data_IF_273427259474
#
_entry.id   IF_273427259474
#
_cell.length_a   1.000
_cell.length_b   1.000
_cell.length_c   1.000
_cell.angle_alpha   90.00
_cell.angle_beta   90.00
_cell.angle_gamma   90.00
#
_symmetry.space_group_name_H-M   'P 1'
#
loop_
_entity.id
_entity.type
_entity.pdbx_description
1 polymer ?
#
# COMPACT_ATOMS: atom_id res chain seq x y z
N UNK A 1 -5.95 30.03 9.31
CA UNK A 1 -6.47 29.17 10.09
C UNK A 1 -6.05 27.87 10.31
N UNK A 2 -5.57 27.49 11.60
CA UNK A 2 -5.28 26.11 11.90
C UNK A 2 -6.61 25.63 12.26
N UNK A 3 -7.27 24.72 11.68
CA UNK A 3 -8.29 23.80 12.13
C UNK A 3 -8.22 22.88 13.14
N UNK A 4 -9.24 21.86 13.46
CA UNK A 4 -9.11 21.03 14.91
C UNK A 4 -8.47 19.79 14.01
N UNK A 5 -8.76 19.65 12.58
CA UNK A 5 -7.89 18.75 11.98
C UNK A 5 -6.30 18.75 11.73
N UNK A 6 -5.89 19.78 12.20
CA UNK A 6 -4.30 20.48 12.06
C UNK A 6 -4.35 20.81 10.76
N UNK A 7 -5.22 21.01 10.08
CA UNK A 7 -5.05 21.32 8.21
C UNK A 7 -4.64 22.63 8.76
N UNK A 8 -3.90 23.45 7.63
CA UNK A 8 -3.76 24.78 7.09
C UNK A 8 -4.53 25.39 6.19
N UNK A 9 -5.60 26.26 6.62
CA UNK A 9 -6.51 27.27 5.69
C UNK A 9 -5.90 28.35 5.72
N UNK A 10 -5.86 29.09 4.20
CA UNK A 10 -5.30 30.37 4.21
C UNK A 10 -6.16 30.71 2.68
N UNK A 11 -6.81 32.28 2.79
CA UNK A 11 -7.22 33.43 2.45
C UNK A 11 -6.83 34.34 1.78
N UNK A 12 -7.19 34.23 0.62
CA UNK A 12 -6.55 35.54 -0.73
C UNK A 12 -7.85 36.46 -1.10
N UNK A 13 -7.81 37.31 -0.87
CA UNK A 13 -8.68 38.12 -2.05
C UNK A 13 -8.79 38.23 -3.61
N UNK A 14 -9.61 38.16 -4.35
CA UNK A 14 -9.27 38.07 -5.54
C UNK A 14 -8.85 39.39 -5.76
N UNK A 15 -7.85 39.31 -6.89
CA UNK A 15 -7.55 40.07 -7.33
C UNK A 15 -8.68 41.39 -8.45
N UNK A 16 -8.09 42.31 -8.81
CA UNK A 16 -8.54 43.75 -9.63
C UNK A 16 -9.55 43.36 -10.55
N UNK A 17 -10.47 43.11 -11.19
CA UNK A 17 -11.53 42.49 -11.58
C UNK A 17 -12.11 40.90 -11.31
N UNK A 18 -11.44 40.61 -10.00
CA UNK A 18 -11.69 38.60 -9.94
C UNK A 18 -12.67 38.92 -8.39
N UNK A 19 -12.83 40.25 -7.73
CA UNK A 19 -13.64 40.54 -6.36
C UNK A 19 -14.40 39.52 -6.21
N UNK A 20 -15.67 39.80 -7.25
CA UNK A 20 -16.91 39.31 -6.93
C UNK A 20 -17.14 37.68 -7.43
N UNK A 21 -15.81 37.06 -8.37
CA UNK A 21 -15.69 36.11 -8.67
C UNK A 21 -15.71 34.63 -7.30
N UNK A 22 -16.55 33.35 -7.58
CA UNK A 22 -16.62 32.07 -6.74
C UNK A 22 -15.43 31.45 -5.74
N UNK A 23 -14.90 31.83 -4.83
CA UNK A 23 -13.63 31.19 -4.55
C UNK A 23 -12.90 29.76 -5.18
N UNK A 24 -11.63 29.71 -5.23
CA UNK A 24 -11.67 28.37 -5.97
C UNK A 24 -10.72 27.86 -4.45
N UNK A 25 -10.55 26.46 -3.96
CA UNK A 25 -9.71 25.79 -3.16
C UNK A 25 -8.38 25.15 -4.18
N UNK A 26 -7.33 25.86 -3.63
CA UNK A 26 -6.71 25.07 -4.09
C UNK A 26 -5.99 23.88 -2.66
N UNK A 27 -5.69 22.73 -3.31
CA UNK A 27 -5.23 22.24 -1.98
C UNK A 27 -3.84 20.97 -2.69
N UNK A 28 -2.89 20.54 -1.34
CA UNK A 28 -2.08 19.60 -1.25
C UNK A 28 -2.28 19.74 -0.07
N UNK A 29 -1.00 18.50 0.06
CA UNK A 29 -0.52 17.66 1.68
C UNK A 29 1.26 18.79 2.04
N UNK A 30 1.24 18.65 3.17
CA UNK A 30 2.12 19.02 3.64
C UNK A 30 3.52 17.69 4.51
N UNK A 31 2.76 16.60 4.60
CA UNK A 31 3.56 15.55 4.88
C UNK A 31 4.39 15.17 4.13
N UNK A 32 5.60 13.97 4.13
CA UNK A 32 5.82 13.09 3.24
C UNK A 32 6.19 11.99 3.25
N UNK A 33 6.86 10.82 2.67
CA UNK A 33 7.38 9.24 3.18
C UNK A 33 8.65 9.91 3.42
N UNK A 34 8.68 9.42 4.52
CA UNK A 34 10.25 9.72 5.59
C UNK A 34 10.70 8.13 5.31
N UNK A 35 11.54 7.87 4.43
CA UNK A 35 12.09 6.97 3.69
C UNK A 35 13.44 6.84 3.42
N UNK A 36 14.82 6.33 3.95
CA UNK A 36 16.17 6.52 3.45
C UNK A 36 17.06 5.20 2.90
N UNK A 37 18.11 5.27 2.04
CA UNK A 37 18.87 4.20 1.80
C UNK A 37 19.47 3.44 3.38
N UNK A 38 19.83 2.36 3.04
CA UNK A 38 20.35 2.02 4.31
C UNK A 38 21.64 2.61 5.46
N UNK A 39 22.48 2.99 4.34
CA UNK A 39 24.00 4.02 4.62
C UNK A 39 23.57 5.28 4.88
N UNK A 40 22.46 5.46 4.99
CA UNK A 40 22.21 7.30 5.81
C UNK A 40 21.85 7.00 6.99
N UNK A 41 22.30 7.92 7.83
CA UNK A 41 22.08 8.04 8.87
C UNK A 41 21.57 9.57 9.80
N UNK A 42 21.13 10.09 8.01
CA UNK A 42 20.15 11.22 9.06
C UNK A 42 18.97 10.93 9.66
N UNK A 43 18.90 11.41 10.37
CA UNK A 43 17.64 11.80 11.61
C UNK A 43 16.57 12.46 10.67
N UNK A 44 15.79 12.27 10.25
CA UNK A 44 15.01 12.81 9.34
C UNK A 44 13.63 13.22 10.32
N UNK A 45 13.91 13.08 11.58
CA UNK A 45 12.94 14.16 12.39
C UNK A 45 13.26 15.12 12.80
N UNK A 46 14.48 15.17 12.59
CA UNK A 46 15.17 16.50 13.34
C UNK A 46 16.14 17.65 12.46
N UNK A 47 16.79 16.65 11.00
CA UNK A 47 17.03 17.24 10.47
C UNK A 47 16.80 17.68 8.84
N UNK A 48 17.03 18.47 8.36
CA UNK A 48 16.77 18.61 6.95
C UNK A 48 17.66 17.77 5.97
N UNK A 49 16.52 17.86 4.80
CA UNK A 49 17.34 16.78 4.12
C UNK A 49 18.33 17.89 3.33
N UNK A 50 19.59 16.39 2.73
CA UNK A 50 20.69 17.35 1.76
C UNK A 50 19.85 17.42 0.23
N UNK A 51 20.06 18.31 -0.27
CA UNK A 51 19.66 18.70 -0.93
C UNK A 51 20.38 18.89 -2.27
N UNK A 52 20.45 17.70 -3.41
CA UNK A 52 21.27 18.30 -4.78
C UNK A 52 20.56 18.26 -5.44
N UNK A 53 21.37 19.10 -6.91
CA UNK A 53 20.92 19.49 -7.84
C UNK A 53 21.84 19.56 -9.29
N UNK A 54 21.32 18.58 -10.41
CA UNK A 54 22.21 19.00 -12.09
C UNK A 54 22.02 20.13 -12.59
N UNK A 55 20.63 21.00 -12.29
CA UNK A 55 20.35 21.91 -13.10
C UNK A 55 19.24 21.38 -14.02
N UNK A 56 18.69 20.16 -13.72
CA UNK A 56 17.52 19.70 -14.51
C UNK A 56 16.50 19.35 -13.40
N UNK A 57 17.33 18.31 -12.27
CA UNK A 57 16.26 17.47 -11.40
C UNK A 57 17.23 17.86 -10.17
N UNK A 58 16.10 18.16 -9.23
CA UNK A 58 16.33 18.36 -7.46
C UNK A 58 16.15 16.72 -7.17
N UNK A 59 16.36 16.47 -6.28
CA UNK A 59 16.53 15.43 -4.95
C UNK A 59 17.38 15.14 -3.62
N UNK A 60 16.69 14.60 -2.50
CA UNK A 60 17.69 14.41 -2.07
C UNK A 60 18.73 13.08 -1.35
N UNK A 61 20.17 13.86 -0.81
CA UNK A 61 21.06 12.59 -0.91
C UNK A 61 20.59 11.57 -0.04
N UNK A 62 20.31 10.29 -0.64
CA UNK A 62 19.93 9.25 0.27
C UNK A 62 18.91 9.10 1.31
N UNK A 63 17.84 10.23 0.73
CA UNK A 63 16.48 9.83 1.45
C UNK A 63 15.18 10.22 0.45
N UNK A 64 14.23 9.79 0.83
CA UNK A 64 13.15 10.70 -0.49
C UNK A 64 12.76 12.47 0.11
N UNK A 65 12.74 13.56 -1.04
CA UNK A 65 12.80 14.27 -1.39
C UNK A 65 11.37 15.24 -0.80
N UNK A 66 10.40 14.45 -0.66
CA UNK A 66 8.92 15.03 -0.77
C UNK A 66 8.55 16.22 -1.34
N UNK A 67 8.83 15.81 -2.57
CA UNK A 67 8.71 16.23 -4.08
C UNK A 67 6.59 16.36 -4.29
N UNK A 68 6.66 15.12 -3.83
CA UNK A 68 4.91 14.56 -3.49
C UNK A 68 5.18 14.66 -1.89
N UNK A 69 3.46 15.92 -2.03
CA UNK A 69 3.15 16.95 -2.50
C UNK A 69 3.82 18.21 -2.12
N UNK A 70 4.85 18.60 -1.75
CA UNK A 70 5.96 19.80 -1.49
C UNK A 70 5.96 20.91 -2.31
N UNK A 71 5.60 20.48 -3.91
CA UNK A 71 5.25 21.14 -5.08
C UNK A 71 4.25 21.53 -5.00
N UNK A 72 3.27 21.39 -4.93
CA UNK A 72 1.78 21.81 -4.63
C UNK A 72 1.55 23.03 -3.31
N UNK A 73 2.26 22.38 -2.43
CA UNK A 73 2.27 23.43 -1.58
C UNK A 73 3.41 24.87 -1.79
N UNK A 74 4.48 24.58 -2.31
CA UNK A 74 5.82 25.42 -2.67
C UNK A 74 4.34 26.64 -4.20
N UNK A 75 3.89 25.62 -4.95
CA UNK A 75 2.55 26.57 -6.39
C UNK A 75 2.18 27.47 -5.32
N UNK A 76 1.13 26.73 -3.87
CA UNK A 76 0.34 27.37 -3.24
C UNK A 76 0.83 28.84 -2.94
N UNK A 77 1.90 28.81 -2.16
CA UNK A 77 2.64 29.85 -1.64
C UNK A 77 3.27 30.88 -2.53
N UNK A 78 3.74 30.39 -3.54
CA UNK A 78 3.66 31.43 -5.01
C UNK A 78 3.09 32.05 -4.80
N UNK A 79 1.57 31.57 -5.52
CA UNK A 79 0.28 32.12 -5.77
C UNK A 79 0.00 33.36 -4.73
N UNK A 80 0.17 32.95 -3.14
CA UNK A 80 -0.42 33.43 -2.30
C UNK A 80 0.44 34.66 -1.96
N UNK A 81 2.12 34.75 -2.56
CA UNK A 81 3.15 35.87 -2.26
C UNK A 81 3.12 36.27 -3.53
N UNK A 82 2.40 35.89 -4.66
CA UNK A 82 2.33 37.00 -6.02
C UNK A 82 0.91 37.87 -5.58
N UNK A 83 1.56 38.83 -6.31
CA UNK A 83 0.56 40.56 -6.06
C UNK A 83 0.59 40.40 -8.20
N UNK A 84 0.97 39.81 -9.08
CA UNK A 84 0.82 39.50 -10.25
C UNK A 84 0.00 38.52 -10.87
N UNK A 85 -0.04 38.08 -10.29
CA UNK A 85 -1.08 36.76 -11.01
C UNK A 85 -2.25 36.93 -10.95
N UNK A 86 -3.22 37.39 -11.59
CA UNK A 86 -4.65 37.49 -11.47
C UNK A 86 -5.33 36.22 -11.12
N UNK A 87 -6.10 36.54 -10.10
CA UNK A 87 -7.19 35.47 -9.14
C UNK A 87 -8.30 35.43 -8.97
N UNK A 88 -9.29 35.04 -8.64
CA UNK A 88 -10.37 34.68 -7.92
C UNK A 88 -10.15 34.73 -6.62
N UNK A 89 -10.96 34.87 -5.81
CA UNK A 89 -10.59 34.34 -3.77
C UNK A 89 -10.26 33.14 -3.93
N UNK A 90 -9.13 32.79 -3.55
CA UNK A 90 -8.27 31.93 -2.93
C UNK A 90 -8.80 31.26 -1.93
N UNK A 91 -9.32 29.71 -1.43
CA UNK A 91 -8.94 29.33 -0.40
C UNK A 91 -8.17 28.32 -0.53
N UNK A 92 -6.97 28.30 0.07
CA UNK A 92 -5.96 27.57 0.11
C UNK A 92 -5.80 26.50 1.40
N UNK A 93 -5.69 25.28 0.86
CA UNK A 93 -6.08 23.98 1.74
C UNK A 93 -4.82 23.31 1.70
N UNK A 94 -3.75 22.79 2.82
CA UNK A 94 -3.04 22.13 3.35
C UNK A 94 -3.07 21.81 4.26
N UNK A 95 -2.96 20.19 3.69
CA UNK A 95 -3.79 18.93 4.76
C UNK A 95 -2.49 18.26 5.00
N UNK A 96 -2.62 17.39 6.96
CA UNK A 96 -1.50 16.73 6.99
C UNK A 96 -1.82 14.66 6.42
N UNK A 97 -0.96 14.36 7.22
CA UNK A 97 -0.87 12.91 7.23
C UNK A 97 -1.88 12.03 5.92
N UNK A 98 -1.34 12.78 4.63
CA UNK A 98 -2.11 12.21 3.60
C UNK A 98 -1.27 10.68 3.41
N UNK A 99 -0.15 10.46 3.41
CA UNK A 99 0.83 9.33 3.03
C UNK A 99 0.19 8.37 4.09
N UNK A 100 0.05 8.61 5.09
CA UNK A 100 -0.66 7.03 6.54
C UNK A 100 -1.90 7.01 6.10
N UNK A 101 -2.78 7.69 5.22
CA UNK A 101 -4.19 7.64 5.38
C UNK A 101 -5.34 8.89 4.92
N UNK A 102 -4.78 9.74 4.81
CA UNK A 102 -6.11 10.81 4.54
C UNK A 102 -6.23 11.26 5.91
N UNK A 103 -5.53 11.54 6.80
CA UNK A 103 -6.36 11.80 7.86
C UNK A 103 -6.48 12.80 8.09
N UNK A 104 -5.59 14.39 7.55
CA UNK A 104 -6.05 15.31 7.71
C UNK A 104 -6.96 15.65 6.59
N UNK A 105 -7.28 15.54 5.61
CA UNK A 105 -8.19 15.44 4.80
C UNK A 105 -9.60 14.87 5.30
N UNK A 106 -9.59 13.26 6.05
CA UNK A 106 -10.65 13.01 6.85
C UNK A 106 -11.46 14.05 7.84
N UNK A 107 -10.61 14.76 8.41
CA UNK A 107 -10.77 15.70 9.79
C UNK A 107 -10.85 17.37 9.57
N UNK A 108 -10.71 17.42 7.92
CA UNK A 108 -11.11 18.49 7.38
C UNK A 108 -12.26 19.70 7.89
N UNK A 109 -11.78 20.48 8.70
CA UNK A 109 -13.34 21.49 9.09
C UNK A 109 -14.14 22.51 7.50
N UNK A 110 -14.85 21.90 6.97
CA UNK A 110 -15.53 22.18 5.76
C UNK A 110 -16.02 23.54 5.85
N UNK A 111 -16.64 23.81 7.02
CA UNK A 111 -17.38 24.81 7.41
C UNK A 111 -16.92 26.22 6.89
N UNK A 112 -15.11 26.52 6.85
CA UNK A 112 -14.79 27.52 6.80
C UNK A 112 -14.57 27.90 4.99
N UNK A 113 -15.19 26.93 4.10
CA UNK A 113 -14.42 26.92 2.73
C UNK A 113 -15.91 27.18 2.25
N UNK A 114 -16.05 28.00 1.08
CA UNK A 114 -17.57 28.77 0.20
C UNK A 114 -16.62 28.30 -1.10
N UNK A 115 -15.71 27.98 -1.37
CA UNK A 115 -15.45 27.98 -2.86
C UNK A 115 -16.12 26.10 -3.13
N UNK A 116 -16.70 25.78 -4.44
CA UNK A 116 -17.14 25.23 -5.62
C UNK A 116 -16.83 24.07 -6.56
N UNK A 117 -15.54 24.57 -6.50
CA UNK A 117 -14.33 24.23 -7.20
C UNK A 117 -12.64 24.10 -6.23
N UNK A 118 -12.46 22.70 -6.55
CA UNK A 118 -11.29 22.07 -5.99
C UNK A 118 -10.40 21.89 -6.86
N UNK A 119 -8.98 22.65 -6.78
CA UNK A 119 -8.27 21.98 -7.75
C UNK A 119 -7.14 21.13 -6.79
N UNK A 120 -6.88 19.84 -6.89
CA UNK A 120 -5.69 19.17 -5.96
C UNK A 120 -4.25 19.01 -7.28
N UNK A 121 -3.26 19.41 -6.03
CA UNK A 121 -2.17 19.50 -7.11
C UNK A 121 -0.62 18.20 -6.84
N UNK A 122 -2.13 17.02 -6.44
CA UNK A 122 -1.36 15.57 -5.95
C UNK A 122 -1.44 14.83 -7.18
N UNK A 123 -1.00 14.95 -8.28
CA UNK A 123 -0.88 14.22 -9.23
C UNK A 123 0.25 14.37 -10.40
N UNK A 124 0.81 12.83 -10.31
CA UNK A 124 2.17 13.07 -10.56
C UNK A 124 2.69 12.68 -11.88
N UNK A 125 1.41 12.60 -13.20
CA UNK A 125 1.12 12.48 -14.79
C UNK A 125 1.47 14.30 -15.09
N UNK A 126 2.01 14.24 -15.66
CA UNK A 126 2.11 15.85 -16.55
C UNK A 126 0.53 15.44 -17.65
N UNK A 127 0.03 17.11 -17.67
CA UNK A 127 -0.96 17.07 -18.79
C UNK A 127 -2.13 16.09 -18.39
N UNK A 128 -2.39 15.27 -17.07
CA UNK A 128 -3.58 14.49 -16.55
C UNK A 128 -4.35 15.05 -15.76
N UNK A 129 -5.74 15.44 -16.00
CA UNK A 129 -6.68 15.43 -14.68
C UNK A 129 -7.46 14.78 -14.36
N UNK A 130 -7.41 14.12 -13.08
CA UNK A 130 -7.68 13.05 -12.82
C UNK A 130 -9.34 13.51 -11.95
N UNK A 131 -10.39 13.47 -12.62
CA UNK A 131 -11.79 13.97 -12.07
C UNK A 131 -12.24 12.64 -11.26
N UNK A 132 -11.85 12.01 -10.39
CA UNK A 132 -12.60 10.93 -9.49
C UNK A 132 -11.36 9.96 -9.17
N UNK A 133 -11.88 8.91 -8.39
CA UNK A 133 -11.01 7.54 -7.71
C UNK A 133 -12.02 6.81 -7.17
N UNK A 134 -11.51 5.78 -7.39
CA UNK A 134 -12.32 4.62 -6.31
C UNK A 134 -12.00 5.04 -5.33
N UNK A 135 -12.87 4.67 -4.12
CA UNK A 135 -13.30 4.51 -2.65
C UNK A 135 -11.91 3.02 -2.29
N UNK A 136 -11.58 3.98 -1.01
CA UNK A 136 -10.26 2.64 -0.35
C UNK A 136 -10.88 1.96 1.12
N UNK A 137 -10.68 1.13 1.11
CA UNK A 137 -11.23 0.32 2.80
C UNK A 137 -9.88 -1.11 3.03
N UNK A 138 -9.41 0.11 3.97
CA UNK A 138 -8.29 -1.34 4.90
C UNK A 138 -9.61 -1.79 5.53
N UNK A 139 -9.32 -3.45 5.31
CA UNK A 139 -9.51 -4.21 6.14
C UNK A 139 -8.78 -5.48 6.73
N UNK A 140 -9.08 -5.64 7.85
CA UNK A 140 -7.95 -6.46 8.61
C UNK A 140 -8.35 -7.48 9.34
N UNK A 141 -8.47 -8.99 8.91
CA UNK A 141 -8.29 -10.10 9.72
C UNK A 141 -7.68 -10.88 10.81
N UNK A 142 -7.97 -11.03 11.64
CA UNK A 142 -7.17 -11.39 13.01
C UNK A 142 -8.16 -12.94 13.52
N UNK A 143 -6.98 -13.60 12.86
CA UNK A 143 -7.43 -15.47 13.06
C UNK A 143 -6.48 -16.22 14.31
N UNK A 144 -7.38 -16.45 15.75
CA UNK A 144 -7.03 -16.98 16.77
C UNK A 144 -5.88 -17.81 16.00
N UNK A 145 -4.32 -18.14 16.41
CA UNK A 145 -3.71 -19.59 16.36
C UNK A 145 -3.13 -19.94 17.09
N UNK A 146 -2.40 -21.11 17.38
CA UNK A 146 -2.41 -22.19 18.77
C UNK A 146 -0.52 -22.81 18.30
N UNK A 147 0.27 -22.30 19.26
CA UNK A 147 1.88 -22.77 18.99
C UNK A 147 1.54 -24.10 19.97
N UNK A 148 2.73 -24.95 19.81
CA UNK A 148 3.57 -26.04 20.10
C UNK A 148 4.64 -25.85 20.32
N UNK A 149 4.90 -26.65 21.33
CA UNK A 149 6.72 -27.25 21.30
C UNK A 149 7.19 -27.68 19.89
N UNK A 150 8.04 -27.14 19.15
CA UNK A 150 9.25 -27.94 18.01
C UNK A 150 10.53 -27.99 18.27
N UNK A 151 11.20 -29.72 17.84
CA UNK A 151 12.62 -29.68 18.06
C UNK A 151 13.02 -30.87 16.70
N UNK A 152 11.86 -30.52 15.98
CA UNK A 152 12.06 -30.88 14.43
C UNK A 152 13.19 -29.93 13.68
N UNK A 153 13.69 -30.01 12.35
CA UNK A 153 14.03 -29.50 11.44
C UNK A 153 13.33 -28.23 10.61
N UNK A 154 13.37 -27.29 10.64
CA UNK A 154 12.86 -25.71 9.86
C UNK A 154 13.60 -25.60 8.82
N UNK A 155 12.62 -25.10 8.03
CA UNK A 155 12.94 -24.54 6.78
C UNK A 155 12.40 -22.93 6.53
N UNK A 156 12.94 -22.32 6.05
CA UNK A 156 12.46 -20.94 5.25
C UNK A 156 12.19 -20.78 3.99
N UNK A 157 11.00 -20.95 3.82
CA UNK A 157 10.87 -21.13 1.95
C UNK A 157 10.19 -19.49 1.64
N UNK A 158 11.12 -18.73 0.81
CA UNK A 158 11.71 -17.35 0.76
C UNK A 158 11.32 -17.20 -0.90
N UNK A 159 10.14 -15.91 -1.30
CA UNK A 159 9.79 -15.32 -2.56
C UNK A 159 10.04 -14.21 -2.84
N UNK A 160 10.55 -13.78 -3.83
CA UNK A 160 11.36 -12.21 -4.16
C UNK A 160 11.42 -12.15 -5.40
N UNK A 161 11.77 -10.96 -5.50
CA UNK A 161 11.63 -10.11 -7.32
C UNK A 161 10.46 -10.47 -7.98
N UNK A 162 9.41 -10.83 -7.79
CA UNK A 162 7.73 -10.19 -8.14
C UNK A 162 8.12 -8.74 -8.63
N UNK A 163 7.20 -8.20 -9.58
CA UNK A 163 6.97 -6.75 -9.95
C UNK A 163 6.32 -6.50 -9.28
N UNK A 164 4.91 -6.69 -8.74
CA UNK A 164 4.68 -5.95 -7.86
C UNK A 164 3.58 -4.80 -7.94
N UNK A 165 3.42 -4.31 -7.46
CA UNK A 165 2.89 -2.54 -7.22
C UNK A 165 2.09 -1.74 -7.45
N UNK A 166 1.48 -0.75 -7.31
CA UNK A 166 -0.13 -0.26 -6.49
C UNK A 166 -1.28 -1.28 -7.02
N UNK A 167 -1.84 -0.85 -5.84
CA UNK A 167 -3.48 -1.82 -5.67
C UNK A 167 -4.28 -1.29 -6.16
N UNK A 168 -3.68 -0.24 -6.70
CA UNK A 168 -5.19 0.50 -7.59
C UNK A 168 -5.04 0.84 -9.03
N UNK A 169 -3.78 1.20 -9.39
CA UNK A 169 -3.29 1.28 -11.06
C UNK A 169 -2.77 -0.23 -11.21
N UNK A 170 -2.22 -0.92 -10.59
CA UNK A 170 -1.30 -2.13 -11.13
C UNK A 170 -2.15 -3.44 -11.00
N UNK A 171 -3.32 -4.01 -10.09
CA UNK A 171 -3.91 -4.94 -9.94
C UNK A 171 -4.89 -5.25 -11.19
N UNK A 172 -5.05 -4.32 -12.37
CA UNK A 172 -5.80 -4.78 -13.50
C UNK A 172 -5.03 -5.75 -14.02
N UNK A 173 -3.62 -5.63 -13.77
CA UNK A 173 -2.13 -6.20 -14.49
C UNK A 173 -2.10 -7.80 -14.51
N UNK A 174 -2.24 -8.17 -13.66
CA UNK A 174 -2.40 -9.62 -13.21
C UNK A 174 -1.27 -10.15 -12.62
N UNK A 175 -0.37 -8.92 -11.78
CA UNK A 175 0.80 -9.04 -11.38
C UNK A 175 0.40 -10.25 -10.14
N UNK A 176 1.67 -10.63 -9.95
CA UNK A 176 1.48 -11.89 -9.18
C UNK A 176 1.72 -11.41 -7.68
N UNK A 177 1.41 -11.93 -6.93
CA UNK A 177 1.19 -11.84 -5.04
C UNK A 177 2.31 -12.41 -4.44
N UNK A 178 3.05 -12.41 -4.07
CA UNK A 178 4.02 -13.09 -3.18
C UNK A 178 3.84 -13.83 -1.95
N UNK A 179 2.14 -13.34 -0.99
CA UNK A 179 1.54 -13.90 -0.08
C UNK A 179 1.05 -15.09 -0.90
N UNK A 180 0.03 -14.54 -2.04
CA UNK A 180 -0.93 -15.59 -2.58
C UNK A 180 0.09 -17.06 -3.20
N UNK A 181 0.68 -16.71 -3.69
CA UNK A 181 1.98 -17.71 -4.33
C UNK A 181 2.80 -18.52 -3.12
N UNK A 182 3.30 -17.87 -1.90
CA UNK A 182 2.95 -18.52 -0.70
C UNK A 182 2.05 -19.33 -0.63
N UNK A 183 0.86 -18.92 -0.33
CA UNK A 183 -0.17 -20.43 0.34
C UNK A 183 0.09 -20.62 -1.09
N UNK A 184 -0.29 -20.64 -2.24
CA UNK A 184 -0.12 -21.69 -3.53
C UNK A 184 0.77 -22.92 -3.13
N UNK A 185 1.88 -22.08 -3.10
CA UNK A 185 3.41 -23.32 -2.62
C UNK A 185 2.89 -24.67 -1.27
N UNK A 186 2.27 -23.63 0.14
CA UNK A 186 2.54 -24.35 1.12
C UNK A 186 0.69 -25.43 1.15
N UNK A 187 -0.47 -24.92 0.26
CA UNK A 187 -1.46 -25.88 -0.23
C UNK A 187 -0.69 -26.87 -0.98
N UNK A 188 -0.21 -26.94 -1.88
CA UNK A 188 0.64 -28.05 -3.24
C UNK A 188 1.05 -28.82 -2.01
N UNK A 189 1.91 -28.05 -1.11
CA UNK A 189 2.85 -29.48 -0.46
C UNK A 189 2.00 -29.63 0.23
N UNK A 190 0.95 -29.05 1.11
CA UNK A 190 -0.04 -30.00 2.21
C UNK A 190 -0.61 -31.14 1.39
N UNK A 191 -0.77 -31.27 0.12
CA UNK A 191 -1.79 -32.16 -0.30
C UNK A 191 -0.83 -33.99 -0.31
N UNK A 192 0.73 -33.74 -0.59
CA UNK A 192 1.30 -35.03 -0.09
C UNK A 192 2.70 -35.08 1.32
N UNK A 193 2.65 -33.63 1.74
CA UNK A 193 3.33 -34.26 2.81
C UNK A 193 2.62 -33.48 3.89
N UNK A 194 3.25 -34.20 5.53
CA UNK A 194 3.27 -33.38 6.43
C UNK A 194 3.73 -32.47 7.25
N UNK A 195 3.48 -31.30 7.86
CA UNK A 195 4.22 -30.20 7.88
C UNK A 195 3.34 -29.04 8.77
N UNK A 196 4.28 -27.76 9.68
CA UNK A 196 3.59 -27.36 10.10
C UNK A 196 4.15 -25.71 10.02
N UNK A 197 3.40 -24.92 9.75
CA UNK A 197 3.80 -23.71 9.56
C UNK A 197 4.55 -23.14 11.39
N UNK A 198 5.84 -22.44 11.49
CA UNK A 198 6.37 -21.71 11.97
C UNK A 198 6.03 -20.31 12.53
N UNK A 199 6.59 -19.63 11.30
CA UNK A 199 6.23 -18.64 10.91
C UNK A 199 5.79 -18.16 10.27
N UNK A 200 5.36 -16.86 9.29
CA UNK A 200 5.07 -16.56 8.34
C UNK A 200 4.47 -14.87 7.82
N UNK A 201 5.47 -14.36 6.96
CA UNK A 201 5.49 -12.90 6.84
C UNK A 201 5.37 -12.45 5.22
N UNK A 202 4.76 -11.37 5.11
CA UNK A 202 4.85 -11.27 3.84
C UNK A 202 3.97 -9.45 3.37
N UNK A 203 4.27 -9.14 2.32
CA UNK A 203 4.24 -7.86 2.50
C UNK A 203 4.02 -6.52 3.42
N UNK A 204 4.39 -5.10 2.69
CA UNK A 204 5.07 -4.13 3.60
C UNK A 204 4.17 -3.22 3.87
N UNK A 205 2.95 -2.87 3.02
CA UNK A 205 1.70 -2.11 3.10
C UNK A 205 0.73 -2.56 2.64
N UNK A 206 -0.67 -2.24 2.98
CA UNK A 206 -1.93 -2.64 2.30
C UNK A 206 -1.86 -2.08 0.95
N UNK A 207 -1.98 -0.97 0.40
CA UNK A 207 -2.35 -0.39 -0.97
C UNK A 207 -0.62 -1.07 -2.27
N UNK A 208 0.04 -1.56 -1.53
CA UNK A 208 1.06 -2.37 -2.63
C UNK A 208 0.74 -4.06 -2.73
N UNK A 209 1.35 -4.52 -3.79
CA UNK A 209 0.46 -6.03 -3.92
C UNK A 209 2.72 -6.38 -3.65
N UNK A 210 2.30 -7.15 -2.82
CA UNK A 210 3.65 -7.71 -2.48
C UNK A 210 4.50 -8.44 -3.55
N UNK A 211 5.37 -8.19 -3.65
CA UNK A 211 6.56 -8.82 -3.94
C UNK A 211 7.37 -9.49 -3.14
N UNK A 212 7.40 -9.59 -2.44
CA UNK A 212 8.14 -10.78 -1.07
C UNK A 212 6.97 -11.40 0.02
N UNK A 213 7.47 -12.35 0.45
CA UNK A 213 6.62 -13.28 1.41
C UNK A 213 7.80 -14.55 1.65
N UNK A 214 7.81 -14.78 2.90
CA UNK A 214 8.42 -16.15 3.27
C UNK A 214 7.60 -16.47 4.47
N UNK A 215 7.66 -18.36 4.88
CA UNK A 215 6.92 -19.07 5.39
C UNK A 215 8.00 -19.65 6.36
N UNK A 216 8.17 -19.86 7.59
CA UNK A 216 8.98 -20.79 7.86
C UNK A 216 8.30 -22.23 8.22
N UNK A 217 8.90 -22.92 7.76
CA UNK A 217 7.91 -24.71 7.80
C UNK A 217 8.41 -26.35 8.84
N UNK A 218 8.10 -26.56 9.86
CA UNK A 218 8.68 -27.51 10.44
C UNK A 218 8.40 -28.73 9.35
N UNK A 219 8.86 -29.48 8.63
CA UNK A 219 8.98 -30.53 7.35
C UNK A 219 10.34 -31.97 7.53
N UNK A 220 9.47 -32.83 7.48
CA UNK A 220 10.90 -33.85 7.76
C UNK A 220 11.02 -34.28 6.06
N UNK A 221 10.61 -34.20 5.06
CA UNK A 221 10.70 -34.52 3.61
C UNK A 221 10.52 -33.13 2.67
N UNK A 222 11.67 -32.98 2.47
CA UNK A 222 11.77 -31.72 1.38
C UNK A 222 11.51 -31.94 -0.43
N UNK A 223 11.80 -33.58 -0.61
CA UNK A 223 11.92 -33.56 -2.17
C UNK A 223 10.72 -33.08 -2.77
N UNK A 224 9.22 -33.28 -2.54
CA UNK A 224 8.23 -32.43 -2.64
C UNK A 224 8.40 -30.55 -3.09
N UNK A 225 8.91 -30.37 -2.66
CA UNK A 225 9.03 -29.09 -2.67
C UNK A 225 9.76 -28.67 -3.30
N UNK A 226 10.72 -28.84 -4.48
CA UNK A 226 11.67 -28.53 -4.96
C UNK A 226 10.81 -29.04 -6.63
N UNK A 227 10.02 -29.96 -6.85
CA UNK A 227 9.22 -29.92 -7.62
C UNK A 227 8.05 -28.98 -7.61
N UNK A 228 7.48 -28.54 -6.85
CA UNK A 228 6.17 -27.77 -6.65
C UNK A 228 7.50 -25.90 -7.16
N UNK A 229 8.51 -25.64 -6.29
CA UNK A 229 9.33 -24.41 -6.99
C UNK A 229 9.57 -24.56 -8.07
N UNK A 230 9.91 -25.88 -8.97
CA UNK A 230 9.99 -26.06 -10.21
C UNK A 230 8.90 -25.85 -11.25
N UNK A 231 8.03 -26.55 -11.01
CA UNK A 231 6.36 -26.28 -11.63
C UNK A 231 6.34 -24.75 -11.79
N UNK A 232 6.15 -23.71 -10.69
CA UNK A 232 5.37 -22.35 -10.40
C UNK A 232 6.74 -21.41 -11.34
N UNK A 233 7.67 -21.95 -10.61
CA UNK A 233 8.73 -21.11 -11.50
C UNK A 233 8.86 -21.08 -13.47
N UNK A 234 8.39 -22.52 -13.96
CA UNK A 234 8.13 -22.13 -14.90
C UNK A 234 6.75 -21.92 -15.25
N UNK A 235 5.82 -21.93 -15.09
CA UNK A 235 4.79 -21.25 -15.29
C UNK A 235 4.87 -19.45 -15.23
N UNK A 236 5.52 -19.10 -14.26
CA UNK A 236 5.69 -17.36 -14.40
C UNK A 236 6.90 -17.09 -15.49
N UNK A 237 7.53 -17.85 -15.81
CA UNK A 237 8.88 -17.72 -16.32
C UNK A 237 8.85 -16.38 -17.29
N UNK A 238 7.63 -16.17 -18.17
CA UNK A 238 7.48 -15.03 -18.63
C UNK A 238 6.90 -14.00 -18.31
N UNK A 239 6.21 -14.02 -17.25
CA UNK A 239 5.51 -13.00 -16.72
C UNK A 239 6.32 -12.25 -15.49
N UNK A 240 6.59 -12.99 -14.77
CA UNK A 240 7.67 -12.38 -13.65
C UNK A 240 8.98 -13.30 -13.44
N UNK A 241 9.89 -12.43 -14.51
CA UNK A 241 11.10 -12.29 -14.44
C UNK A 241 12.35 -12.35 -13.67
N UNK A 242 11.80 -11.69 -12.91
CA UNK A 242 12.47 -11.13 -11.24
C UNK A 242 12.07 -12.32 -10.57
N UNK A 243 11.36 -13.24 -10.59
CA UNK A 243 11.19 -13.82 -9.21
C UNK A 243 11.84 -15.06 -9.06
N UNK A 244 12.13 -14.98 -7.54
CA UNK A 244 13.36 -15.81 -6.71
C UNK A 244 12.48 -16.45 -5.65
N UNK A 245 12.61 -17.78 -5.96
CA UNK A 245 12.20 -18.91 -4.62
C UNK A 245 12.84 -19.42 -4.00
N UNK A 246 13.51 -18.95 -2.73
CA UNK A 246 14.44 -20.57 -2.45
C UNK A 246 13.95 -20.93 -0.92
N UNK A 247 14.70 -22.03 -0.62
CA UNK A 247 14.65 -22.57 0.86
C UNK A 247 16.45 -22.62 1.55
N UNK A 248 15.76 -22.46 2.69
CA UNK A 248 17.10 -22.89 3.18
C UNK A 248 16.86 -23.13 4.38
N UNK A 249 17.34 -24.26 5.48
CA UNK A 249 17.67 -24.66 6.91
C UNK A 249 17.59 -23.39 7.83
N UNK A 250 16.88 -23.46 8.73
CA UNK A 250 15.91 -22.62 9.71
C UNK A 250 15.93 -22.81 10.95
N UNK A 251 16.18 -22.29 12.41
CA UNK A 251 15.90 -22.91 13.59
C UNK A 251 14.55 -22.15 14.08
N UNK A 252 13.92 -22.97 14.67
CA UNK A 252 12.50 -22.60 14.85
C UNK A 252 12.48 -23.06 16.63
N UNK A 253 11.97 -23.13 17.69
CA UNK A 253 11.28 -23.92 18.94
C UNK A 253 10.19 -24.11 19.00
N UNK A 254 9.62 -23.23 18.34
CA UNK A 254 7.97 -23.16 18.07
C UNK A 254 6.89 -23.39 16.69
N UNK A 255 5.80 -24.40 16.41
CA UNK A 255 5.40 -24.33 15.34
C UNK A 255 3.81 -24.27 15.51
N UNK A 256 3.32 -23.97 14.65
CA UNK A 256 1.55 -24.05 14.99
C UNK A 256 0.99 -25.24 14.95
N UNK A 257 -0.26 -25.82 15.91
CA UNK A 257 -0.81 -26.65 16.06
C UNK A 257 -1.46 -26.90 14.57
N UNK A 258 -0.96 -28.15 14.26
CA UNK A 258 -2.02 -28.87 12.43
C UNK A 258 -3.33 -27.85 12.11
N UNK A 259 -4.39 -28.01 13.57
CA UNK A 259 -5.73 -27.12 13.02
C UNK A 259 -5.15 -25.51 12.99
N UNK A 260 -4.39 -25.08 13.47
CA UNK A 260 -3.89 -23.41 13.39
C UNK A 260 -3.23 -23.19 11.49
N UNK A 261 -2.31 -24.70 11.23
CA UNK A 261 -1.74 -24.36 10.34
C UNK A 261 -2.47 -24.53 9.11
N UNK A 262 -3.77 -25.58 9.26
CA UNK A 262 -4.99 -26.06 8.22
C UNK A 262 -5.42 -24.84 7.95
N UNK A 263 -5.91 -23.84 9.20
CA UNK A 263 -6.72 -22.67 8.77
C UNK A 263 -6.08 -21.53 8.06
N UNK A 264 -4.49 -21.52 8.12
CA UNK A 264 -3.74 -20.23 7.71
C UNK A 264 -3.57 -20.54 6.22
N UNK A 265 -3.53 -21.81 5.88
CA UNK A 265 -3.62 -22.57 4.54
C UNK A 265 -4.87 -22.12 4.02
N UNK A 266 -6.04 -22.73 4.22
CA UNK A 266 -7.51 -22.38 3.67
C UNK A 266 -7.56 -20.99 3.33
N UNK A 267 -7.27 -19.79 4.38
CA UNK A 267 -7.31 -18.76 4.40
C UNK A 267 -6.57 -18.24 3.27
N UNK A 268 -5.40 -18.35 2.23
CA UNK A 268 -4.42 -18.08 2.26
C UNK A 268 -4.79 -18.89 0.69
N UNK A 269 -5.29 -19.65 0.54
CA UNK A 269 -5.91 -20.16 -0.60
C UNK A 269 -7.28 -19.36 -1.04
N UNK A 270 -7.86 -19.74 -0.31
CA UNK A 270 -9.54 -19.23 -0.47
C UNK A 270 -9.68 -17.78 -1.08
N UNK A 271 -9.29 -17.05 -0.30
CA UNK A 271 -9.15 -15.30 -0.22
C UNK A 271 -8.27 -14.86 -1.23
N UNK A 272 -9.00 -14.31 -1.98
CA UNK A 272 -8.78 -13.35 -3.47
C UNK A 272 -7.96 -12.17 -3.21
N UNK A 273 -7.03 -12.23 -4.34
CA UNK A 273 -6.34 -10.53 -4.56
C UNK A 273 -6.17 -10.34 -5.61
N UNK A 274 -7.19 -9.74 -5.96
CA UNK A 274 -7.15 -9.27 -7.69
C UNK A 274 -7.85 -8.31 -8.02
N UNK A 275 -7.99 -7.97 -9.04
CA UNK A 275 -9.21 -7.19 -9.77
C UNK A 275 -10.53 -7.86 -9.71
N UNK A 276 -11.45 -7.63 -9.21
CA UNK A 276 -12.80 -8.52 -8.97
C UNK A 276 -14.11 -7.97 -10.20
N UNK A 277 -14.04 -7.46 -10.68
CA UNK A 277 -14.70 -6.09 -11.26
C UNK A 277 -14.11 -5.40 -12.65
N UNK A 278 -14.68 -5.25 -13.55
CA UNK A 278 -14.50 -4.11 -14.58
C UNK A 278 -15.49 -3.70 -15.10
N UNK A 279 -15.42 -2.18 -15.79
CA UNK A 279 -16.32 -1.31 -16.34
C UNK A 279 -16.53 -2.57 -18.50
N UNK A 280 -17.74 -1.59 -18.85
CA UNK A 280 -16.98 -2.06 -20.43
C UNK A 280 -16.33 -1.92 -21.16
N UNK A 281 -15.25 -1.05 -20.46
CA UNK A 281 -13.84 -0.26 -21.14
C UNK A 281 -12.37 -0.84 -20.55
N UNK A 282 -12.67 -2.09 -19.98
CA UNK A 282 -11.91 -2.95 -19.05
C UNK A 282 -11.27 -2.11 -18.05
N UNK A 283 -11.76 -1.28 -17.18
CA UNK A 283 -11.32 -0.04 -15.99
C UNK A 283 -11.66 -1.35 -14.89
N UNK A 284 -10.93 -1.26 -13.98
CA UNK A 284 -11.26 -1.78 -12.66
C UNK A 284 -12.27 -1.35 -12.03
N UNK A 285 -13.32 -1.62 -11.36
CA UNK A 285 -13.91 -1.56 -10.86
C UNK A 285 -14.19 -1.51 -9.37
N UNK A 286 -14.28 -2.68 -9.03
CA UNK A 286 -13.63 -3.69 -7.89
C UNK A 286 -12.54 -4.24 -7.83
N UNK A 287 -11.95 -4.13 -6.47
CA UNK A 287 -10.64 -4.67 -6.64
C UNK A 287 -10.10 -5.03 -4.95
N UNK A 288 -9.78 -6.38 -4.59
CA UNK A 288 -9.31 -6.60 -3.34
C UNK A 288 -7.86 -6.87 -3.62
N UNK A 289 -7.02 -6.32 -2.69
CA UNK A 289 -5.52 -6.63 -2.54
C UNK A 289 -4.90 -7.03 -0.79
N UNK A 290 -4.38 -8.47 -0.85
CA UNK A 290 -3.93 -9.23 0.15
C UNK A 290 -2.48 -8.54 0.18
N UNK A 291 -2.09 -7.18 1.06
CA UNK A 291 -1.31 -6.65 1.17
C UNK A 291 -0.23 -6.83 2.12
N UNK A 292 -0.30 -7.22 3.30
CA UNK A 292 0.00 -7.93 4.41
C UNK A 292 -0.29 -8.87 5.25
N UNK A 293 0.77 -9.73 5.69
CA UNK A 293 0.58 -11.04 6.49
C UNK A 293 1.58 -10.87 7.61
N UNK A 294 0.79 -11.31 8.67
CA UNK A 294 2.06 -11.86 9.69
C UNK A 294 1.59 -12.75 11.00
N UNK A 295 2.66 -13.24 11.52
CA UNK A 295 2.22 -13.78 12.98
C UNK A 295 3.01 -13.04 14.01
N UNK A 296 1.99 -12.86 15.06
CA UNK A 296 2.22 -12.03 16.33
C UNK A 296 1.13 -12.25 17.58
N UNK A 297 1.76 -12.13 18.78
CA UNK A 297 0.24 -12.57 19.88
C UNK A 297 -0.39 -13.64 19.76
N UNK A 298 -0.28 -15.06 19.38
CA UNK A 298 -0.53 -16.14 18.91
C UNK A 298 -2.09 -15.46 18.03
N UNK A 299 -2.04 -14.46 16.78
CA UNK A 299 -2.71 -14.13 16.16
C UNK A 299 -1.95 -14.57 14.64
N UNK A 300 -2.92 -15.08 13.62
CA UNK A 300 -2.22 -14.58 11.97
C UNK A 300 -3.14 -13.46 11.77
N UNK A 301 -2.66 -12.44 11.67
CA UNK A 301 -3.18 -11.41 10.87
C UNK A 301 -2.69 -10.85 9.21
N UNK A 302 -3.73 -10.47 8.74
CA UNK A 302 -4.09 -10.74 7.12
C UNK A 302 -4.56 -9.02 6.75
N UNK A 303 -4.41 -8.04 6.66
CA UNK A 303 -4.60 -6.81 5.68
C UNK A 303 -4.86 -6.81 4.48
N UNK A 304 -5.73 -6.02 4.16
CA UNK A 304 -6.35 -5.81 2.99
C UNK A 304 -6.56 -4.39 2.15
N UNK A 305 -6.54 -4.13 1.10
CA UNK A 305 -6.66 -2.97 0.52
C UNK A 305 -8.32 -3.50 -0.27
N UNK A 306 -9.46 -2.92 -0.08
CA UNK A 306 -10.65 -2.96 -0.84
C UNK A 306 -10.68 -1.86 -1.26
N UNK A 307 -10.75 -1.55 -2.85
CA UNK A 307 -11.37 -0.62 -3.58
C UNK A 307 -12.27 -1.17 -4.43
N UNK A 308 -13.13 0.30 -4.56
CA UNK A 308 -14.29 0.47 -5.53
C UNK A 308 -14.81 1.83 -5.47
N UNK A 309 -15.40 1.65 -6.96
CA UNK A 309 -16.25 2.70 -6.93
C UNK A 309 -17.76 3.01 -6.90
N UNK A 310 -17.96 1.92 -5.70
CA UNK A 310 -19.35 1.74 -5.64
C UNK A 310 -19.40 1.24 -4.14
N UNK A 311 -19.93 2.07 -2.97
CA UNK A 311 -19.64 1.82 -1.38
C UNK A 311 -20.27 0.62 -1.09
N UNK A 312 -21.30 0.26 -1.21
CA UNK A 312 -21.84 -1.61 -1.45
C UNK A 312 -21.07 -2.30 -1.50
N UNK A 313 -20.28 -2.36 -2.17
CA UNK A 313 -19.25 -3.23 -3.03
C UNK A 313 -18.42 -3.17 -2.14
N UNK A 314 -17.74 -1.89 -1.76
CA UNK A 314 -16.41 -2.28 -0.64
C UNK A 314 -17.32 -2.70 0.27
N UNK A 315 -18.25 -2.49 0.69
CA UNK A 315 -18.72 -2.98 2.57
C UNK A 315 -19.18 -4.45 2.31
N UNK A 316 -19.67 -4.95 1.16
CA UNK A 316 -19.88 -6.55 0.22
C UNK A 316 -18.72 -7.48 0.15
N UNK A 317 -17.76 -6.98 0.11
CA UNK A 317 -16.46 -7.41 0.06
C UNK A 317 -15.58 -7.59 1.54
N UNK A 318 -15.89 -6.65 2.77
CA UNK A 318 -15.58 -6.73 4.17
C UNK A 318 -16.40 -8.01 4.38
N UNK A 319 -17.61 -8.03 4.34
CA UNK A 319 -19.30 -9.44 4.59
C UNK A 319 -18.00 -10.39 4.13
N UNK A 320 -17.74 -10.98 2.81
CA UNK A 320 -16.95 -11.72 2.84
C UNK A 320 -16.21 -12.43 3.21
N UNK A 321 -15.03 -11.61 3.62
CA UNK A 321 -13.92 -12.09 4.26
C UNK A 321 -14.11 -12.02 5.85
N UNK A 322 -15.61 -11.71 6.26
CA UNK A 322 -16.02 -11.78 7.63
C UNK A 322 -16.44 -13.05 7.54
N UNK A 323 -16.79 -14.71 6.64
CA UNK A 323 -17.02 -15.52 6.25
C UNK A 323 -15.96 -16.89 6.23
#
# INVERSE_FOLDING_TARGET
IYDSGRNIIIFKDGTKGFENSGPIILQGHMDMVCDKVPDCTIDMSKEGLTLCTDGEYLWADGTTLGGDDGIAVAYILAILASDDIPHPPIEAVITRDEEIGLLGAAELETSYLKGKRLINIDSEDEGIFTAGCAGAMIYTANIPIEFESSDNNTLRIEISGLNGGHSGIDIGKQRENAIKLLGKILYELSQDCKFSVCDIKGGVRENVIPKQAYAVICIEDTSKLKDIIKNIKSELINTEKGLKITFSETESNKKLSKQSTDKIITFLTNTKSTALKFNNKNEVLTSLNLGVVSLADNTFRASFMIRSNLKNEKEQQSDILDE
#
